data_IF_575036122019
#
_entry.id   IF_575036122019
#
_cell.length_a   1.000
_cell.length_b   1.000
_cell.length_c   1.000
_cell.angle_alpha   90.00
_cell.angle_beta   90.00
_cell.angle_gamma   90.00
#
_symmetry.space_group_name_H-M   'P 1'
#
loop_
_entity.id
_entity.type
_entity.pdbx_description
1 polymer ?
#
# COMPACT_ATOMS: atom_id res chain seq x y z
N UNK A 1 -21.57 -34.03 -75.56
CA UNK A 1 -21.20 -35.92 -74.45
C UNK A 1 -21.69 -34.91 -73.53
N UNK A 2 -22.90 -35.73 -73.16
CA UNK A 2 -24.11 -35.78 -71.60
C UNK A 2 -23.77 -34.63 -70.94
N UNK A 3 -24.22 -33.68 -70.74
CA UNK A 3 -24.79 -32.93 -69.71
C UNK A 3 -25.53 -33.91 -68.53
N UNK A 4 -25.33 -34.35 -67.47
CA UNK A 4 -26.10 -35.09 -65.94
C UNK A 4 -26.14 -33.91 -65.16
N UNK A 5 -27.20 -32.87 -65.40
CA UNK A 5 -27.69 -32.12 -64.51
C UNK A 5 -28.45 -33.32 -63.45
N UNK A 6 -27.70 -33.59 -61.64
CA UNK A 6 -28.71 -34.18 -60.80
C UNK A 6 -29.91 -33.24 -60.33
N UNK A 7 -31.21 -33.62 -60.02
CA UNK A 7 -31.88 -33.09 -59.84
C UNK A 7 -31.71 -32.81 -57.87
N UNK A 8 -31.32 -32.10 -57.33
CA UNK A 8 -31.63 -31.54 -56.31
C UNK A 8 -33.01 -30.76 -55.96
N UNK A 9 -33.52 -31.02 -56.29
CA UNK A 9 -34.91 -30.56 -55.97
C UNK A 9 -34.85 -30.34 -54.51
N UNK A 10 -34.73 -28.88 -54.29
CA UNK A 10 -34.53 -27.91 -53.34
C UNK A 10 -36.17 -27.97 -52.76
N UNK A 11 -36.80 -28.64 -51.46
CA UNK A 11 -37.79 -28.34 -51.45
C UNK A 11 -38.12 -26.78 -50.69
N UNK A 12 -39.43 -26.10 -51.23
CA UNK A 12 -39.45 -25.03 -51.35
C UNK A 12 -39.76 -24.83 -50.10
N UNK A 13 -39.44 -23.58 -48.94
CA UNK A 13 -39.70 -23.31 -47.76
C UNK A 13 -40.67 -22.75 -47.88
N UNK A 14 -42.03 -23.02 -47.38
CA UNK A 14 -43.01 -21.63 -47.53
C UNK A 14 -43.42 -21.39 -45.75
N UNK A 15 -43.71 -20.30 -45.67
CA UNK A 15 -44.16 -19.71 -44.56
C UNK A 15 -46.07 -19.86 -44.02
N UNK A 16 -46.46 -20.79 -43.32
CA UNK A 16 -47.92 -20.99 -43.06
C UNK A 16 -48.68 -20.28 -42.10
N UNK A 17 -47.92 -19.71 -41.18
CA UNK A 17 -48.67 -19.04 -39.99
C UNK A 17 -47.54 -17.89 -39.49
N UNK A 18 -47.94 -17.21 -38.31
CA UNK A 18 -46.84 -16.34 -37.74
C UNK A 18 -47.94 -15.67 -36.58
N UNK A 19 -47.20 -16.17 -35.58
CA UNK A 19 -47.23 -15.30 -34.44
C UNK A 19 -46.29 -14.20 -33.77
N UNK A 20 -46.83 -13.10 -33.58
CA UNK A 20 -46.22 -12.04 -32.83
C UNK A 20 -46.86 -11.84 -31.38
N UNK A 21 -45.65 -12.37 -30.61
CA UNK A 21 -45.66 -11.88 -29.30
C UNK A 21 -45.04 -10.82 -28.78
N UNK A 22 -45.81 -9.59 -27.74
CA UNK A 22 -45.05 -7.85 -27.24
C UNK A 22 -45.55 -8.01 -26.08
N UNK A 23 -44.67 -7.22 -25.45
CA UNK A 23 -44.38 -7.01 -24.01
C UNK A 23 -43.27 -5.67 -23.75
N UNK A 24 -43.77 -4.56 -23.29
CA UNK A 24 -43.05 -3.78 -23.22
C UNK A 24 -42.79 -2.90 -24.65
N UNK A 25 -41.31 -3.00 -24.84
CA UNK A 25 -40.35 -2.32 -26.08
C UNK A 25 -39.86 -3.94 -26.64
N UNK A 26 -39.95 -4.93 -26.14
CA UNK A 26 -39.44 -6.04 -26.34
C UNK A 26 -40.56 -7.00 -27.34
N UNK A 27 -40.49 -7.24 -28.64
CA UNK A 27 -41.37 -7.96 -29.71
C UNK A 27 -40.59 -9.47 -30.41
N UNK A 28 -41.20 -10.24 -30.50
CA UNK A 28 -40.18 -11.26 -31.40
C UNK A 28 -41.97 -11.80 -32.08
N UNK A 29 -41.45 -12.12 -33.53
CA UNK A 29 -42.71 -12.89 -34.21
C UNK A 29 -41.92 -14.13 -34.81
N UNK A 30 -42.67 -14.96 -34.32
CA UNK A 30 -42.58 -16.47 -34.72
C UNK A 30 -43.20 -17.29 -36.01
N UNK A 31 -42.86 -17.70 -36.66
CA UNK A 31 -43.30 -18.56 -37.99
C UNK A 31 -42.99 -19.75 -37.95
N UNK A 32 -44.20 -20.18 -38.23
CA UNK A 32 -44.38 -21.39 -38.66
C UNK A 32 -44.26 -21.78 -40.05
N UNK A 33 -43.25 -22.25 -40.45
CA UNK A 33 -42.59 -23.02 -41.89
C UNK A 33 -42.37 -24.44 -42.36
N UNK A 34 -42.90 -24.53 -43.48
CA UNK A 34 -43.44 -25.48 -44.02
C UNK A 34 -42.20 -25.80 -45.16
N UNK A 35 -41.61 -26.85 -44.86
CA UNK A 35 -40.64 -27.62 -45.96
C UNK A 35 -40.44 -29.09 -46.31
N UNK A 36 -41.39 -29.35 -47.31
CA UNK A 36 -41.61 -30.65 -47.65
C UNK A 36 -43.11 -31.36 -46.69
N UNK A 37 -42.72 -31.68 -46.18
CA UNK A 37 -43.46 -32.83 -45.11
C UNK A 37 -43.12 -32.43 -43.38
N UNK A 38 -42.13 -31.55 -43.62
CA UNK A 38 -41.94 -31.29 -42.04
C UNK A 38 -42.45 -29.86 -41.86
N UNK A 39 -42.71 -29.47 -40.79
CA UNK A 39 -43.28 -28.17 -40.33
C UNK A 39 -42.23 -27.71 -39.23
N UNK A 40 -41.63 -26.73 -39.31
CA UNK A 40 -40.72 -25.95 -38.17
C UNK A 40 -41.05 -24.33 -37.75
N UNK A 41 -40.69 -24.27 -36.34
CA UNK A 41 -40.92 -22.58 -36.43
C UNK A 41 -39.37 -22.24 -35.75
N UNK A 42 -39.63 -21.16 -36.39
CA UNK A 42 -38.20 -20.15 -36.52
C UNK A 42 -38.44 -18.98 -36.10
N UNK A 43 -37.65 -18.45 -35.24
CA UNK A 43 -37.53 -16.92 -34.74
C UNK A 43 -37.85 -15.84 -36.05
N UNK A 44 -38.58 -15.06 -36.87
CA UNK A 44 -38.46 -14.44 -37.62
C UNK A 44 -37.98 -12.82 -37.60
N UNK A 45 -38.27 -13.00 -36.32
CA UNK A 45 -37.75 -11.05 -35.99
C UNK A 45 -37.98 -11.18 -34.61
N UNK A 46 -36.91 -10.85 -33.57
CA UNK A 46 -36.47 -10.33 -32.55
C UNK A 46 -36.25 -8.75 -32.53
N UNK A 47 -37.60 -7.96 -31.89
CA UNK A 47 -36.74 -6.59 -31.80
C UNK A 47 -36.96 -6.35 -29.80
N UNK A 48 -35.75 -6.06 -29.15
CA UNK A 48 -34.87 -5.66 -29.91
C UNK A 48 -33.95 -6.84 -30.28
N UNK A 49 -32.76 -6.97 -30.93
CA UNK A 49 -32.36 -8.08 -31.36
C UNK A 49 -31.80 -8.99 -30.22
N UNK A 50 -31.68 -10.60 -30.27
CA UNK A 50 -31.72 -11.25 -29.37
C UNK A 50 -29.92 -11.09 -28.31
N UNK A 51 -28.89 -10.56 -29.06
CA UNK A 51 -27.82 -9.76 -28.35
C UNK A 51 -28.12 -8.51 -27.78
N UNK A 52 -29.14 -7.69 -27.80
CA UNK A 52 -29.08 -6.16 -27.90
C UNK A 52 -29.15 -6.27 -26.17
N UNK A 53 -27.81 -5.55 -25.35
CA UNK A 53 -27.47 -5.63 -24.08
C UNK A 53 -28.09 -4.41 -23.28
N UNK A 54 -28.76 -3.13 -23.88
CA UNK A 54 -29.09 -1.71 -23.59
C UNK A 54 -27.70 -0.90 -23.73
N UNK A 55 -27.42 0.23 -23.37
CA UNK A 55 -26.63 1.08 -22.88
C UNK A 55 -26.10 1.74 -21.32
N UNK A 56 -26.75 1.18 -20.46
CA UNK A 56 -26.96 1.44 -18.93
C UNK A 56 -27.84 0.65 -18.08
N UNK A 57 -27.64 0.66 -16.91
CA UNK A 57 -27.91 0.17 -16.44
C UNK A 57 -29.58 -0.16 -16.02
N UNK A 58 -30.22 1.06 -16.26
CA UNK A 58 -31.58 1.27 -16.37
C UNK A 58 -32.09 1.02 -17.58
N UNK A 59 -31.70 0.85 -18.52
CA UNK A 59 -32.01 0.41 -20.10
C UNK A 59 -31.53 -1.36 -19.75
N UNK A 60 -30.47 -1.82 -19.51
CA UNK A 60 -30.87 -3.53 -19.10
C UNK A 60 -31.89 -4.08 -18.40
N UNK A 61 -32.11 -3.19 -17.03
CA UNK A 61 -33.10 -3.80 -16.25
C UNK A 61 -34.71 -3.72 -17.18
N UNK A 62 -34.80 -2.36 -17.83
CA UNK A 62 -35.93 -2.35 -18.36
C UNK A 62 -36.03 -3.75 -19.87
N UNK A 63 -35.13 -4.17 -20.49
CA UNK A 63 -34.97 -4.88 -21.70
C UNK A 63 -35.37 -6.27 -20.86
N UNK A 64 -34.52 -6.61 -19.73
CA UNK A 64 -34.77 -7.22 -18.84
C UNK A 64 -36.36 -7.71 -18.50
N UNK A 65 -37.00 -6.44 -17.79
CA UNK A 65 -38.25 -6.64 -17.30
C UNK A 65 -39.42 -6.92 -18.23
N UNK A 66 -39.24 -6.51 -19.54
CA UNK A 66 -40.06 -6.52 -21.09
C UNK A 66 -39.80 -7.53 -21.58
N UNK A 67 -38.43 -8.75 -21.54
CA UNK A 67 -38.05 -9.93 -21.80
C UNK A 67 -39.01 -10.83 -21.05
N UNK A 68 -38.90 -10.76 -19.85
CA UNK A 68 -39.23 -11.65 -18.75
C UNK A 68 -41.11 -11.39 -19.07
N UNK A 69 -41.61 -10.51 -19.11
CA UNK A 69 -43.04 -10.15 -19.62
C UNK A 69 -43.58 -10.96 -20.73
N UNK A 70 -42.16 -11.01 -21.66
CA UNK A 70 -42.43 -11.57 -22.85
C UNK A 70 -42.33 -12.96 -22.80
N UNK A 71 -41.79 -13.43 -22.36
CA UNK A 71 -41.50 -15.20 -21.98
C UNK A 71 -42.74 -15.33 -21.26
N UNK A 72 -43.22 -14.83 -20.16
CA UNK A 72 -44.58 -15.57 -19.55
C UNK A 72 -46.18 -15.13 -20.38
N UNK A 73 -45.90 -14.17 -21.50
CA UNK A 73 -46.89 -14.31 -22.69
C UNK A 73 -46.62 -15.57 -23.27
N UNK A 74 -45.30 -15.91 -23.96
CA UNK A 74 -45.04 -16.90 -24.63
C UNK A 74 -45.67 -18.31 -24.12
N UNK A 75 -45.36 -18.33 -22.72
CA UNK A 75 -45.75 -19.61 -21.80
C UNK A 75 -47.41 -19.84 -21.65
N UNK A 76 -48.49 -18.57 -21.67
CA UNK A 76 -49.36 -18.57 -21.62
C UNK A 76 -50.18 -19.39 -23.18
N UNK A 77 -49.53 -19.28 -23.95
CA UNK A 77 -49.30 -19.58 -25.96
C UNK A 77 -48.87 -20.78 -25.69
N UNK A 78 -48.33 -21.55 -24.78
CA UNK A 78 -47.53 -22.35 -24.64
C UNK A 78 -48.63 -23.85 -24.66
N UNK A 79 -49.12 -23.46 -23.81
CA UNK A 79 -50.36 -24.31 -22.66
C UNK A 79 -51.10 -24.31 -24.39
N UNK A 80 -51.66 -23.54 -24.85
CA UNK A 80 -52.88 -23.47 -26.17
C UNK A 80 -52.28 -23.95 -26.82
N UNK A 81 -50.98 -24.38 -27.21
CA UNK A 81 -50.58 -24.73 -28.46
C UNK A 81 -50.33 -26.46 -28.06
N UNK A 82 -49.46 -26.57 -26.69
CA UNK A 82 -49.93 -28.39 -26.18
C UNK A 82 -51.58 -28.92 -26.40
N UNK A 83 -52.45 -28.15 -26.16
CA UNK A 83 -53.53 -28.61 -26.08
C UNK A 83 -54.34 -28.88 -27.63
N UNK A 84 -54.19 -28.08 -28.86
CA UNK A 84 -54.01 -27.85 -30.15
C UNK A 84 -53.44 -28.97 -30.60
N UNK A 85 -51.69 -29.53 -29.89
CA UNK A 85 -51.22 -30.43 -30.12
C UNK A 85 -51.61 -32.42 -30.29
N UNK A 86 -52.61 -32.00 -28.88
CA UNK A 86 -53.07 -33.11 -28.16
C UNK A 86 -54.62 -33.34 -28.95
N UNK A 87 -55.16 -32.08 -29.53
CA UNK A 87 -56.50 -32.21 -30.31
C UNK A 87 -55.29 -32.95 -31.77
N UNK A 88 -54.85 -32.94 -32.58
CA UNK A 88 -53.94 -33.11 -33.57
C UNK A 88 -53.54 -34.59 -33.85
N UNK A 89 -53.00 -34.97 -32.60
CA UNK A 89 -52.75 -36.55 -32.29
C UNK A 89 -54.51 -37.45 -32.44
N UNK A 90 -55.18 -37.25 -31.38
CA UNK A 90 -56.86 -37.47 -31.37
C UNK A 90 -56.88 -38.01 -33.00
N UNK A 91 -56.64 -37.04 -33.70
CA UNK A 91 -57.36 -36.31 -34.80
C UNK A 91 -56.29 -37.89 -36.04
N UNK A 92 -55.02 -37.67 -35.87
CA UNK A 92 -54.36 -38.54 -36.26
C UNK A 92 -54.27 -40.19 -36.09
N UNK A 93 -54.59 -40.53 -34.71
CA UNK A 93 -55.48 -41.62 -34.42
C UNK A 93 -57.01 -42.41 -34.81
N UNK A 94 -57.66 -41.21 -35.21
CA UNK A 94 -58.69 -41.64 -36.17
C UNK A 94 -58.62 -41.43 -37.55
N UNK A 95 -57.44 -41.13 -38.16
CA UNK A 95 -57.46 -41.28 -39.65
C UNK A 95 -56.10 -42.00 -40.15
N UNK A 96 -55.47 -43.46 -39.81
CA UNK A 96 -54.86 -44.24 -39.89
C UNK A 96 -53.78 -44.22 -41.01
N UNK A 97 -54.12 -43.66 -42.09
CA UNK A 97 -53.47 -43.09 -43.52
C UNK A 97 -52.51 -42.48 -43.35
N UNK A 98 -52.60 -41.42 -42.19
CA UNK A 98 -51.71 -40.04 -42.35
C UNK A 98 -50.92 -40.13 -40.70
N UNK A 99 -51.31 -41.08 -40.11
CA UNK A 99 -50.75 -40.90 -38.53
C UNK A 99 -49.02 -40.40 -38.60
N UNK A 100 -48.52 -41.28 -39.18
CA UNK A 100 -46.87 -41.22 -39.20
C UNK A 100 -46.48 -39.66 -39.58
N UNK A 101 -47.18 -39.05 -40.19
CA UNK A 101 -46.73 -37.64 -40.78
C UNK A 101 -47.40 -36.82 -39.85
N UNK A 102 -48.14 -36.86 -39.28
CA UNK A 102 -48.70 -36.17 -37.74
C UNK A 102 -47.85 -36.39 -36.57
N UNK A 103 -47.51 -37.78 -36.41
CA UNK A 103 -46.50 -38.32 -35.59
C UNK A 103 -44.96 -37.40 -35.57
N UNK A 104 -44.25 -37.24 -36.58
CA UNK A 104 -43.22 -36.68 -37.02
C UNK A 104 -43.36 -35.12 -37.61
N UNK A 105 -44.39 -34.82 -37.43
CA UNK A 105 -44.94 -33.11 -37.43
C UNK A 105 -44.76 -32.31 -35.90
N UNK A 106 -45.64 -33.90 -34.95
CA UNK A 106 -45.65 -32.92 -33.81
C UNK A 106 -44.26 -33.32 -32.99
N UNK A 107 -43.64 -34.36 -33.21
CA UNK A 107 -42.08 -34.12 -32.65
C UNK A 107 -40.97 -32.74 -32.65
N UNK A 108 -41.30 -32.84 -34.29
CA UNK A 108 -40.40 -31.67 -35.25
C UNK A 108 -40.75 -30.39 -34.36
N UNK A 109 -42.26 -30.22 -33.99
CA UNK A 109 -42.39 -28.81 -33.63
C UNK A 109 -42.33 -28.57 -32.14
N UNK A 110 -42.34 -29.51 -31.58
CA UNK A 110 -41.86 -30.01 -30.20
C UNK A 110 -40.16 -29.53 -29.82
N UNK A 111 -39.60 -30.21 -30.67
CA UNK A 111 -37.75 -29.81 -30.99
C UNK A 111 -37.27 -28.64 -30.80
N UNK A 112 -38.66 -27.63 -31.87
CA UNK A 112 -38.24 -26.34 -32.56
C UNK A 112 -38.59 -25.31 -31.50
N UNK A 113 -40.13 -25.78 -30.74
CA UNK A 113 -40.29 -24.90 -29.35
C UNK A 113 -39.24 -25.11 -28.22
N UNK A 114 -38.81 -25.96 -28.19
CA UNK A 114 -37.49 -25.85 -27.04
C UNK A 114 -36.69 -25.47 -27.74
N UNK A 115 -36.42 -25.58 -28.51
CA UNK A 115 -35.12 -25.09 -28.98
C UNK A 115 -35.58 -23.14 -29.12
N UNK A 116 -36.36 -22.78 -29.20
CA UNK A 116 -36.78 -21.35 -29.24
C UNK A 116 -37.02 -20.86 -28.13
N UNK A 117 -37.74 -21.57 -26.46
CA UNK A 117 -37.58 -21.63 -25.71
C UNK A 117 -36.28 -21.08 -25.08
N UNK A 118 -35.31 -22.21 -25.38
CA UNK A 118 -34.19 -22.46 -24.44
C UNK A 118 -33.35 -21.18 -25.46
N UNK A 119 -33.28 -20.55 -26.42
CA UNK A 119 -32.97 -19.30 -27.00
C UNK A 119 -33.18 -18.23 -26.22
N UNK A 120 -34.75 -18.22 -25.70
CA UNK A 120 -35.30 -16.77 -25.18
C UNK A 120 -34.95 -16.79 -23.60
N UNK A 121 -34.42 -17.69 -23.01
CA UNK A 121 -34.01 -18.04 -21.41
C UNK A 121 -32.33 -17.79 -21.58
N UNK A 122 -31.66 -18.08 -22.55
CA UNK A 122 -30.72 -17.14 -22.83
C UNK A 122 -30.51 -15.88 -23.07
N UNK A 123 -31.45 -15.28 -23.88
CA UNK A 123 -31.28 -13.86 -23.49
C UNK A 123 -31.79 -12.86 -22.04
N UNK A 124 -32.36 -13.83 -21.71
CA UNK A 124 -32.74 -13.50 -20.13
C UNK A 124 -31.46 -13.52 -19.33
N UNK A 125 -31.00 -15.18 -19.49
CA UNK A 125 -29.61 -14.77 -18.91
C UNK A 125 -28.56 -13.44 -19.30
N UNK A 126 -28.42 -13.89 -20.70
CA UNK A 126 -27.66 -12.26 -20.86
C UNK A 126 -27.83 -10.97 -20.33
N UNK A 127 -29.17 -10.95 -20.18
CA UNK A 127 -29.60 -9.35 -19.44
C UNK A 127 -29.31 -9.08 -18.25
N UNK A 128 -29.33 -10.32 -17.63
CA UNK A 128 -28.99 -10.80 -16.27
C UNK A 128 -27.83 -10.67 -15.84
N UNK A 129 -26.59 -11.18 -16.46
CA UNK A 129 -25.02 -10.89 -16.71
C UNK A 129 -24.97 -9.68 -16.99
N UNK A 130 -25.52 -8.68 -17.99
CA UNK A 130 -25.55 -7.31 -18.26
C UNK A 130 -25.89 -6.68 -17.15
N UNK A 131 -26.98 -6.81 -16.25
CA UNK A 131 -27.50 -6.08 -15.29
C UNK A 131 -26.22 -5.99 -14.24
N UNK A 132 -25.51 -7.20 -13.84
CA UNK A 132 -24.33 -7.31 -13.25
C UNK A 132 -23.01 -6.61 -13.20
N UNK A 133 -22.97 -6.89 -15.27
CA UNK A 133 -21.90 -6.21 -15.41
C UNK A 133 -22.00 -4.33 -15.36
N UNK A 134 -22.97 -3.60 -15.41
CA UNK A 134 -23.45 -2.39 -15.47
C UNK A 134 -23.54 -2.48 -13.75
N UNK A 135 -24.08 -3.13 -13.00
CA UNK A 135 -23.66 -2.32 -11.16
C UNK A 135 -22.47 -2.61 -11.23
N UNK A 136 -21.77 -3.51 -11.57
CA UNK A 136 -20.29 -3.72 -11.41
C UNK A 136 -19.37 -2.20 -12.23
N UNK A 137 -20.11 -1.55 -13.10
CA UNK A 137 -18.89 -0.98 -13.72
C UNK A 137 -19.36 0.20 -12.79
N UNK A 138 -21.01 0.54 -12.73
CA UNK A 138 -21.37 1.80 -11.56
C UNK A 138 -20.58 2.13 -10.40
N UNK A 139 -20.10 0.58 -9.66
CA UNK A 139 -19.55 0.61 -8.56
C UNK A 139 -18.11 0.94 -8.60
N UNK A 140 -17.37 0.66 -9.65
CA UNK A 140 -16.59 1.22 -9.97
C UNK A 140 -15.93 2.59 -9.80
N UNK A 141 -16.79 3.31 -10.97
CA UNK A 141 -16.75 4.71 -11.49
C UNK A 141 -16.84 5.46 -9.88
N UNK A 142 -18.40 5.30 -9.35
CA UNK A 142 -17.99 5.71 -7.79
C UNK A 142 -16.99 5.67 -6.83
N UNK A 143 -16.08 4.69 -6.71
CA UNK A 143 -14.74 4.40 -6.20
C UNK A 143 -13.89 5.16 -6.68
N UNK A 144 -13.48 5.41 -8.55
CA UNK A 144 -13.18 6.61 -8.91
C UNK A 144 -13.22 7.78 -8.38
N UNK A 145 -14.23 8.10 -8.81
CA UNK A 145 -14.81 9.59 -8.10
C UNK A 145 -14.74 9.91 -6.48
N UNK A 146 -14.61 9.11 -5.66
CA UNK A 146 -14.44 9.35 -4.35
C UNK A 146 -12.88 9.20 -3.84
N UNK A 147 -12.13 8.74 -5.04
CA UNK A 147 -10.79 8.41 -4.71
C UNK A 147 -10.31 10.03 -5.16
N UNK A 148 -10.96 10.53 -6.84
CA UNK A 148 -10.50 11.97 -7.40
C UNK A 148 -10.96 12.93 -6.50
N UNK A 149 -12.32 12.94 -5.90
CA UNK A 149 -12.56 14.24 -4.42
C UNK A 149 -11.70 13.59 -3.40
N UNK A 150 -10.67 12.63 -2.89
CA UNK A 150 -10.00 12.57 -1.84
C UNK A 150 -8.77 13.10 -2.38
N UNK A 151 -8.21 12.95 -3.40
CA UNK A 151 -6.80 13.82 -3.93
C UNK A 151 -7.27 15.01 -4.51
N UNK A 152 -8.25 15.81 -4.36
CA UNK A 152 -8.66 17.20 -4.88
C UNK A 152 -8.41 17.95 -3.29
N UNK A 153 -8.63 17.53 -2.47
CA UNK A 153 -8.58 18.29 -0.89
C UNK A 153 -7.37 18.03 -0.42
N UNK A 154 -6.47 19.31 0.05
CA UNK A 154 -5.53 19.93 0.17
C UNK A 154 -5.40 19.22 1.81
N UNK A 155 -4.33 18.08 1.70
CA UNK A 155 -4.39 17.51 3.03
C UNK A 155 -3.51 17.91 3.80
N UNK A 156 -4.18 18.76 4.83
CA UNK A 156 -2.88 19.40 5.85
C UNK A 156 -2.72 18.48 7.21
N UNK A 157 -1.51 18.42 7.33
CA UNK A 157 -1.51 17.42 8.49
C UNK A 157 -0.73 18.22 9.91
N UNK A 158 -0.96 18.40 10.64
CA UNK A 158 -0.54 18.71 12.18
C UNK A 158 0.73 17.62 12.63
N UNK A 159 0.72 16.63 12.37
CA UNK A 159 1.65 15.58 13.05
C UNK A 159 1.80 14.39 12.51
N UNK A 160 2.96 13.84 12.69
CA UNK A 160 3.73 12.26 12.44
C UNK A 160 2.55 11.63 12.24
N UNK A 161 1.76 11.28 13.27
CA UNK A 161 0.28 10.79 13.51
C UNK A 161 -0.71 10.56 11.86
N UNK A 162 -0.79 11.89 12.06
CA UNK A 162 -1.65 12.23 10.95
C UNK A 162 -1.31 12.23 9.69
N UNK A 163 -0.30 12.03 9.64
CA UNK A 163 0.24 12.02 7.96
C UNK A 163 0.49 10.41 8.10
N UNK A 164 0.60 9.40 8.75
CA UNK A 164 0.43 8.15 8.72
C UNK A 164 -0.58 7.78 8.82
N UNK A 165 -1.88 8.30 9.20
CA UNK A 165 -3.21 7.77 9.20
C UNK A 165 -3.46 8.63 7.65
N UNK A 166 -3.06 9.06 6.99
CA UNK A 166 -3.16 9.45 5.34
C UNK A 166 -2.65 8.80 4.64
N UNK A 167 -1.23 8.05 4.86
CA UNK A 167 -0.87 7.39 4.09
C UNK A 167 -1.77 6.12 4.05
N UNK A 168 -2.13 5.65 5.53
CA UNK A 168 -3.17 4.52 5.83
C UNK A 168 -4.03 4.56 4.44
N UNK A 169 -4.93 5.79 4.66
CA UNK A 169 -6.05 6.23 3.11
C UNK A 169 -5.85 6.12 2.44
N UNK A 170 -4.46 6.32 1.51
CA UNK A 170 -3.97 6.13 0.52
C UNK A 170 -4.09 4.97 0.00
N UNK A 171 -3.47 4.00 0.92
CA UNK A 171 -3.17 2.83 0.70
C UNK A 171 -4.80 1.90 0.56
N UNK A 172 -5.88 2.49 1.37
CA UNK A 172 -6.75 1.84 1.69
C UNK A 172 -7.79 2.50 -0.18
N UNK A 173 -7.62 3.74 -0.59
CA UNK A 173 -8.21 4.12 -1.82
C UNK A 173 -7.40 3.07 -2.82
N UNK A 174 -6.25 3.14 -3.30
CA UNK A 174 -5.57 2.03 -3.76
C UNK A 174 -6.01 0.84 -4.12
N UNK A 175 -6.35 -0.07 -2.69
CA UNK A 175 -6.62 -1.54 -2.27
C UNK A 175 -8.19 -1.48 -3.09
N UNK A 176 -8.91 -0.49 -2.77
CA UNK A 176 -10.28 -0.83 -3.18
C UNK A 176 -10.94 -0.57 -4.50
N UNK A 177 -10.16 0.65 -5.34
CA UNK A 177 -9.86 0.65 -6.88
C UNK A 177 -9.52 -0.46 -7.18
N UNK A 178 -8.28 -1.09 -7.24
CA UNK A 178 -7.83 -2.76 -7.55
C UNK A 178 -8.80 -3.77 -7.37
N UNK A 179 -9.35 -3.89 -6.11
CA UNK A 179 -10.65 -4.98 -6.02
C UNK A 179 -12.27 -3.98 -6.69
N UNK A 180 -12.76 -3.37 -6.91
CA UNK A 180 -13.55 -2.92 -7.89
C UNK A 180 -13.42 -2.81 -9.79
N UNK A 181 -11.48 -2.55 -9.89
CA UNK A 181 -11.03 -3.09 -11.30
C UNK A 181 -11.50 -4.33 -12.00
N UNK A 182 -10.66 -5.36 -11.18
CA UNK A 182 -10.74 -6.88 -10.45
C UNK A 182 -12.16 -7.41 -10.87
N UNK A 183 -13.38 -6.69 -10.14
CA UNK A 183 -14.33 -7.52 -10.35
C UNK A 183 -15.34 -7.38 -11.57
N UNK A 184 -14.58 -5.74 -11.73
CA UNK A 184 -16.03 -5.29 -13.44
C UNK A 184 -14.91 -6.27 -14.31
N UNK A 185 -13.51 -6.57 -14.41
CA UNK A 185 -13.03 -7.05 -15.41
C UNK A 185 -13.49 -8.70 -15.37
N UNK A 186 -13.93 -9.22 -14.22
CA UNK A 186 -14.53 -10.69 -13.95
C UNK A 186 -15.88 -10.58 -14.72
N UNK A 187 -16.42 -9.53 -14.40
CA UNK A 187 -17.99 -9.52 -14.99
C UNK A 187 -17.98 -9.17 -16.51
N UNK A 188 -17.06 -8.74 -16.95
CA UNK A 188 -16.83 -8.33 -18.08
C UNK A 188 -16.23 -9.43 -19.06
N UNK A 189 -15.78 -10.27 -18.18
CA UNK A 189 -15.48 -11.81 -19.49
C UNK A 189 -16.48 -12.64 -19.57
N UNK A 190 -16.61 -12.56 -18.02
CA UNK A 190 -17.89 -13.80 -17.97
C UNK A 190 -19.23 -13.02 -19.01
N UNK A 191 -19.54 -12.27 -19.15
CA UNK A 191 -20.73 -11.12 -20.18
C UNK A 191 -20.28 -11.77 -21.52
N UNK A 192 -19.06 -11.19 -21.89
CA UNK A 192 -17.84 -11.58 -23.79
C UNK A 192 -18.29 -13.63 -23.72
N UNK A 193 -17.86 -14.14 -22.83
CA UNK A 193 -17.60 -15.42 -23.26
C UNK A 193 -19.29 -15.84 -22.92
N UNK A 194 -20.20 -15.42 -22.50
CA UNK A 194 -21.73 -15.58 -22.85
C UNK A 194 -22.14 -15.29 -24.31
N UNK A 195 -21.55 -13.95 -24.87
CA UNK A 195 -22.02 -13.66 -25.85
C UNK A 195 -21.66 -14.25 -26.90
N UNK A 196 -20.14 -14.68 -26.52
CA UNK A 196 -19.75 -15.74 -27.96
C UNK A 196 -20.41 -17.15 -27.70
N UNK A 197 -20.30 -17.79 -27.03
CA UNK A 197 -21.71 -19.11 -26.84
C UNK A 197 -22.85 -18.66 -27.41
N UNK A 198 -23.46 -17.72 -27.25
CA UNK A 198 -24.89 -17.48 -27.92
C UNK A 198 -24.85 -16.75 -29.04
N UNK A 199 -23.71 -16.62 -29.43
CA UNK A 199 -23.35 -16.26 -31.04
C UNK A 199 -23.27 -17.62 -31.72
N UNK A 200 -22.36 -19.07 -31.14
CA UNK A 200 -21.98 -19.78 -31.91
C UNK A 200 -22.87 -21.09 -32.05
N UNK A 201 -24.05 -20.85 -31.05
CA UNK A 201 -25.20 -21.98 -30.98
C UNK A 201 -26.47 -21.86 -32.04
N UNK A 202 -26.27 -20.49 -32.80
CA UNK A 202 -27.49 -20.53 -33.95
C UNK A 202 -26.65 -21.29 -35.10
N UNK A 203 -27.40 -22.21 -35.30
CA UNK A 203 -27.54 -23.18 -36.15
C UNK A 203 -27.90 -21.75 -37.72
N UNK A 204 -27.18 -21.88 -38.23
CA UNK A 204 -27.52 -21.44 -40.00
C UNK A 204 -26.74 -19.85 -39.59
N UNK A 205 -25.61 -19.45 -40.30
CA UNK A 205 -25.22 -18.23 -40.36
C UNK A 205 -26.02 -17.01 -40.13
N UNK A 206 -26.87 -16.75 -38.99
CA UNK A 206 -27.34 -15.39 -39.18
C UNK A 206 -26.63 -14.23 -39.06
N UNK A 207 -27.03 -13.20 -39.83
CA UNK A 207 -26.14 -12.35 -39.44
C UNK A 207 -26.37 -11.03 -38.35
N UNK A 208 -27.75 -11.03 -38.12
CA UNK A 208 -28.30 -10.33 -36.81
C UNK A 208 -27.52 -10.51 -35.99
N UNK A 209 -27.31 -11.79 -35.55
CA UNK A 209 -26.55 -12.06 -34.21
C UNK A 209 -25.47 -11.91 -34.39
N UNK A 210 -24.31 -12.14 -35.46
CA UNK A 210 -23.11 -11.76 -35.40
C UNK A 210 -23.20 -10.47 -35.12
N UNK A 211 -24.50 -9.62 -35.60
CA UNK A 211 -24.10 -7.88 -35.88
C UNK A 211 -24.68 -6.99 -34.02
N UNK A 212 -25.20 -8.48 -33.78
CA UNK A 212 -25.97 -8.23 -31.66
C UNK A 212 -24.35 -8.32 -31.19
N UNK A 213 -23.85 -9.66 -31.59
CA UNK A 213 -22.41 -9.86 -30.86
C UNK A 213 -21.60 -8.90 -30.75
N UNK A 214 -21.59 -8.68 -32.38
CA UNK A 214 -20.26 -7.08 -32.51
C UNK A 214 -20.95 -5.93 -31.67
N UNK A 215 -22.14 -5.47 -32.01
CA UNK A 215 -22.51 -4.48 -30.98
C UNK A 215 -22.41 -4.21 -29.89
N UNK A 216 -22.71 -5.26 -28.84
CA UNK A 216 -22.57 -5.70 -27.67
C UNK A 216 -21.09 -5.56 -27.16
N UNK A 217 -20.26 -6.15 -27.68
CA UNK A 217 -19.24 -6.63 -27.22
C UNK A 217 -18.40 -4.87 -27.71
N UNK A 218 -18.52 -4.16 -28.57
CA UNK A 218 -18.17 -2.78 -28.54
C UNK A 218 -18.84 -1.91 -27.19
N UNK A 219 -19.95 -2.15 -26.79
CA UNK A 219 -20.26 -1.06 -25.63
C UNK A 219 -19.53 -1.36 -24.50
N UNK A 220 -19.65 -3.14 -23.93
CA UNK A 220 -18.31 -3.41 -23.08
C UNK A 220 -17.31 -3.14 -22.92
N UNK A 221 -16.34 -3.35 -24.42
CA UNK A 221 -15.46 -2.67 -24.64
C UNK A 221 -15.06 -0.83 -24.39
N UNK A 222 -15.78 -0.49 -24.82
CA UNK A 222 -15.77 1.21 -24.51
C UNK A 222 -15.69 1.54 -23.51
N UNK A 223 -17.02 0.83 -22.64
CA UNK A 223 -16.85 1.50 -21.53
C UNK A 223 -15.66 1.06 -20.19
N UNK A 224 -15.42 -0.26 -20.29
CA UNK A 224 -14.03 -0.79 -19.68
C UNK A 224 -12.91 -0.03 -20.05
N UNK A 225 -12.93 0.26 -21.46
CA UNK A 225 -11.35 0.95 -21.46
C UNK A 225 -11.55 2.67 -21.19
N UNK A 226 -12.71 3.28 -21.18
CA UNK A 226 -13.20 4.74 -20.16
C UNK A 226 -12.81 4.35 -18.75
N UNK A 227 -13.44 3.50 -18.29
CA UNK A 227 -13.23 3.28 -16.50
C UNK A 227 -11.54 2.67 -16.23
N UNK A 228 -11.57 1.77 -16.92
CA UNK A 228 -9.81 1.35 -17.03
C UNK A 228 -8.74 2.35 -17.25
N UNK A 229 -9.02 3.54 -18.01
CA UNK A 229 -8.20 4.42 -18.13
C UNK A 229 -8.49 5.50 -16.98
N UNK A 230 -9.34 6.08 -16.61
CA UNK A 230 -9.70 6.77 -15.65
C UNK A 230 -9.27 6.18 -14.88
N UNK A 231 -9.46 4.91 -14.07
CA UNK A 231 -8.76 4.21 -12.76
C UNK A 231 -6.80 4.50 -12.60
N UNK A 232 -6.38 4.07 -14.21
CA UNK A 232 -5.13 3.52 -14.47
C UNK A 232 -4.41 5.14 -13.96
N UNK A 233 -5.09 6.29 -14.75
CA UNK A 233 -4.47 7.79 -14.69
C UNK A 233 -4.79 8.05 -12.75
N UNK A 234 -5.71 7.62 -12.41
CA UNK A 234 -6.29 7.79 -11.18
C UNK A 234 -4.99 7.28 -10.18
N UNK A 235 -5.04 6.29 -10.45
CA UNK A 235 -3.60 5.48 -9.42
C UNK A 235 -2.09 5.57 -9.63
N UNK A 236 -1.62 6.13 -11.01
CA UNK A 236 -0.46 7.13 -10.67
C UNK A 236 -0.73 8.52 -9.79
N UNK A 237 -1.39 9.10 -10.07
CA UNK A 237 -1.39 10.07 -9.00
C UNK A 237 -1.43 9.46 -7.87
N UNK A 238 -2.19 8.90 -7.07
CA UNK A 238 -2.56 7.74 -5.79
C UNK A 238 -1.32 7.62 -5.40
N UNK A 239 -0.17 6.97 -6.44
CA UNK A 239 1.33 6.38 -6.20
C UNK A 239 1.84 7.48 -5.92
N UNK A 240 2.01 8.88 -6.79
CA UNK A 240 3.16 10.25 -6.54
C UNK A 240 2.76 10.49 -5.45
N UNK A 241 1.59 10.67 -5.04
CA UNK A 241 1.56 11.96 -3.66
C UNK A 241 1.59 10.79 -2.73
N UNK A 242 1.59 9.43 -2.80
CA UNK A 242 1.95 8.50 -1.55
C UNK A 242 3.32 8.48 -1.39
N UNK A 243 4.14 8.49 -2.51
CA UNK A 243 5.25 8.76 -2.69
C UNK A 243 6.17 9.74 -1.80
N UNK A 244 5.05 11.05 -2.61
CA UNK A 244 5.65 12.61 -1.51
C UNK A 244 5.52 12.08 -0.53
N UNK A 245 4.13 12.16 0.21
CA UNK A 245 4.17 12.03 1.97
C UNK A 245 4.49 11.05 2.47
N UNK A 246 5.48 9.98 1.77
CA UNK A 246 5.95 8.97 2.45
C UNK A 246 7.39 9.54 2.57
N UNK A 247 7.73 10.34 1.66
CA UNK A 247 8.68 11.00 2.07
C UNK A 247 8.87 12.42 3.05
N UNK A 248 8.45 13.11 2.62
CA UNK A 248 7.96 13.50 4.05
C UNK A 248 7.60 13.38 5.25
N UNK A 249 7.41 12.23 5.56
CA UNK A 249 6.83 11.72 6.88
C UNK A 249 8.78 11.35 7.36
N UNK A 250 9.51 10.23 6.70
CA UNK A 250 10.97 10.09 6.86
C UNK A 250 11.56 11.39 6.63
N UNK A 251 11.45 12.85 6.62
CA UNK A 251 12.18 14.00 7.10
C UNK A 251 11.63 14.40 8.01
N UNK A 252 10.24 14.45 8.69
CA UNK A 252 9.55 14.63 10.38
C UNK A 252 9.98 13.53 11.05
N UNK A 253 10.29 12.46 10.49
CA UNK A 253 10.84 11.32 11.73
C UNK A 253 12.20 11.48 11.90
N UNK A 254 13.09 11.64 11.06
CA UNK A 254 14.23 12.59 10.52
C UNK A 254 14.83 13.33 11.84
N UNK A 255 14.37 14.57 11.51
CA UNK A 255 13.67 15.66 12.43
C UNK A 255 14.27 15.30 13.81
N UNK A 256 12.84 14.92 14.18
CA UNK A 256 12.53 14.37 15.46
C UNK A 256 13.21 13.50 16.20
N UNK A 257 14.13 12.97 15.32
CA UNK A 257 15.63 12.01 15.83
C UNK A 257 16.55 13.19 15.73
N UNK A 258 16.63 13.63 14.96
CA UNK A 258 17.98 14.67 14.40
C UNK A 258 17.89 15.74 16.33
N UNK A 259 16.77 16.15 16.15
CA UNK A 259 16.09 17.04 17.64
C UNK A 259 16.70 16.71 19.13
N UNK A 260 16.19 15.07 19.11
CA UNK A 260 16.47 14.31 20.30
C UNK A 260 18.30 14.34 20.72
N UNK A 261 18.96 14.16 19.81
CA UNK A 261 20.23 13.60 19.81
C UNK A 261 20.93 14.88 20.18
N UNK A 262 20.42 15.73 18.67
CA UNK A 262 21.42 17.88 19.32
C UNK A 262 20.58 18.04 20.41
N UNK A 263 20.01 17.89 21.26
CA UNK A 263 19.61 18.44 22.63
C UNK A 263 20.49 17.59 23.18
N UNK A 264 20.65 16.43 23.30
CA UNK A 264 21.82 15.72 24.53
C UNK A 264 22.66 16.12 24.27
N UNK A 265 23.46 16.02 22.81
CA UNK A 265 25.16 16.64 22.89
C UNK A 265 25.08 18.01 23.36
N UNK A 266 23.91 19.08 22.63
CA UNK A 266 24.56 20.38 23.49
C UNK A 266 24.45 20.58 25.10
N UNK A 267 23.28 19.44 25.77
CA UNK A 267 23.59 19.74 27.12
C UNK A 267 24.38 19.33 27.62
N UNK A 268 24.97 18.09 26.99
CA UNK A 268 26.41 17.68 27.86
C UNK A 268 27.42 18.38 27.52
N UNK A 269 27.94 18.96 25.88
CA UNK A 269 29.00 20.00 25.61
C UNK A 269 28.64 21.17 26.91
N UNK A 270 27.68 21.82 27.24
CA UNK A 270 27.03 23.09 28.21
C UNK A 270 27.94 22.39 29.86
N UNK A 271 27.38 20.94 30.37
CA UNK A 271 27.55 20.20 31.24
C UNK A 271 29.14 20.15 31.64
N UNK A 272 29.77 19.89 30.52
CA UNK A 272 31.24 19.64 30.29
C UNK A 272 31.85 20.72 30.33
N UNK A 273 31.43 21.80 29.85
CA UNK A 273 32.31 23.21 30.46
C UNK A 273 32.02 23.74 32.24
N UNK A 274 31.45 22.85 32.45
CA UNK A 274 31.11 24.15 33.86
C UNK A 274 30.98 23.24 34.74
N UNK A 275 31.72 22.02 34.50
CA UNK A 275 32.37 20.69 35.43
C UNK A 275 33.61 21.27 36.24
N UNK A 276 33.59 21.47 37.61
CA UNK A 276 35.22 20.82 38.38
C UNK A 276 36.08 19.99 38.48
N UNK A 277 37.29 20.08 38.66
CA UNK A 277 37.83 18.96 38.96
C UNK A 277 38.01 18.01 40.17
N UNK A 278 37.04 18.68 41.42
CA UNK A 278 37.13 18.14 42.96
C UNK A 278 38.08 19.01 44.07
N UNK A 279 37.66 18.84 45.07
CA UNK A 279 38.49 19.63 45.75
C UNK A 279 39.34 18.31 46.86
N UNK A 280 39.45 16.86 46.82
CA UNK A 280 40.58 15.83 47.24
C UNK A 280 40.32 14.89 46.32
N UNK A 281 41.48 13.61 46.76
CA UNK A 281 41.54 12.54 45.75
C UNK A 281 40.42 11.61 45.37
N UNK A 282 39.80 11.74 46.60
CA UNK A 282 38.23 10.43 46.36
C UNK A 282 37.18 11.88 45.49
N UNK A 283 37.23 12.74 45.85
CA UNK A 283 36.00 13.54 44.58
C UNK A 283 36.53 13.61 43.71
N UNK A 284 37.41 13.36 42.81
CA UNK A 284 38.47 13.57 41.76
C UNK A 284 37.89 12.39 41.30
N UNK A 285 38.24 10.85 41.92
CA UNK A 285 37.89 9.59 41.58
C UNK A 285 36.68 9.38 41.32
N UNK A 286 35.60 9.98 42.35
CA UNK A 286 34.42 9.52 41.52
C UNK A 286 34.08 10.68 40.14
N UNK A 287 34.49 11.74 39.93
CA UNK A 287 34.29 12.59 38.87
C UNK A 287 35.10 11.77 37.55
N UNK A 288 35.99 11.12 37.65
CA UNK A 288 36.86 10.41 36.93
C UNK A 288 35.58 9.06 36.57
N UNK A 289 35.00 8.21 37.84
CA UNK A 289 33.67 7.22 37.76
C UNK A 289 32.75 7.77 36.83
N UNK A 290 32.28 9.12 37.02
CA UNK A 290 31.07 9.86 35.95
C UNK A 290 31.89 9.94 34.73
N UNK A 291 32.65 10.42 34.79
CA UNK A 291 33.49 10.56 33.30
C UNK A 291 33.05 9.43 32.03
N UNK A 292 33.88 7.95 33.05
CA UNK A 292 33.71 7.05 32.10
C UNK A 292 32.14 6.41 32.27
N UNK A 293 31.22 6.45 33.23
CA UNK A 293 29.65 6.11 32.28
C UNK A 293 29.36 7.96 31.54
N UNK A 294 29.57 8.61 31.73
CA UNK A 294 29.64 9.24 29.90
C UNK A 294 29.82 9.70 29.00
N UNK A 295 31.25 8.75 28.77
CA UNK A 295 31.77 8.02 27.88
C UNK A 295 30.97 6.35 27.20
N UNK A 296 30.51 5.99 28.52
CA UNK A 296 29.73 4.97 27.92
C UNK A 296 28.27 4.86 27.23
N UNK A 297 27.78 6.31 27.92
CA UNK A 297 26.34 6.83 27.22
C UNK A 297 26.93 7.62 26.16
N UNK A 298 27.76 8.38 25.71
CA UNK A 298 28.25 8.95 24.86
C UNK A 298 28.30 8.01 23.50
N UNK A 299 28.20 6.43 23.93
CA UNK A 299 28.63 5.71 22.56
C UNK A 299 26.98 4.83 21.61
N UNK A 300 26.33 5.04 22.81
CA UNK A 300 24.79 4.91 22.38
C UNK A 300 24.32 6.22 21.35
N UNK A 301 24.70 7.49 21.76
CA UNK A 301 24.35 8.30 21.37
C UNK A 301 24.86 8.61 19.67
N UNK A 302 26.50 8.53 19.58
CA UNK A 302 27.04 8.20 18.29
C UNK A 302 26.46 7.26 17.35
N UNK A 303 26.55 5.60 17.85
CA UNK A 303 25.32 4.75 17.04
C UNK A 303 23.95 5.78 17.06
N UNK A 304 23.34 6.28 17.62
CA UNK A 304 22.40 6.96 17.20
C UNK A 304 22.54 8.26 15.73
N UNK A 305 23.58 8.72 16.52
CA UNK A 305 24.18 9.50 14.76
C UNK A 305 25.07 9.05 14.04
N UNK A 306 25.13 7.93 13.85
CA UNK A 306 25.52 7.42 12.64
C UNK A 306 24.47 6.55 11.67
N UNK A 307 23.20 6.40 12.70
CA UNK A 307 22.06 6.10 12.40
C UNK A 307 21.23 6.87 11.18
N UNK A 308 21.58 8.36 11.80
CA UNK A 308 20.87 9.54 11.26
C UNK A 308 21.44 9.85 9.84
N UNK A 309 22.96 9.93 10.26
CA UNK A 309 23.46 9.87 8.88
C UNK A 309 23.00 8.48 7.50
N UNK A 310 23.22 7.51 8.27
CA UNK A 310 22.91 6.39 7.15
C UNK A 310 21.30 6.67 6.51
N UNK A 311 20.27 7.00 7.18
CA UNK A 311 19.22 7.80 7.01
C UNK A 311 18.88 8.98 5.70
N UNK A 312 20.04 10.10 6.28
CA UNK A 312 19.95 11.43 6.02
C UNK A 312 20.71 10.88 3.97
N UNK A 313 21.80 10.10 3.88
CA UNK A 313 22.20 9.59 2.85
C UNK A 313 21.00 9.17 2.11
N UNK A 314 20.21 7.69 2.65
CA UNK A 314 19.25 7.19 1.92
C UNK A 314 18.21 8.46 1.52
N UNK A 315 17.80 9.36 1.90
CA UNK A 315 16.52 10.32 1.83
C UNK A 315 17.42 11.19 0.49
N UNK A 316 18.43 11.94 1.22
CA UNK A 316 19.65 12.42 -0.50
C UNK A 316 19.19 12.26 -1.59
N UNK A 317 19.28 11.19 -1.46
CA UNK A 317 19.80 9.99 -2.66
C UNK A 317 18.15 9.56 -3.65
N UNK A 318 17.29 10.04 -3.04
CA UNK A 318 15.70 9.85 -3.68
C UNK A 318 15.20 11.00 -4.41
N UNK A 319 14.88 10.69 -5.50
CA UNK A 319 14.42 12.44 -6.40
C UNK A 319 13.34 13.04 -5.85
N UNK A 320 13.64 14.40 -6.29
CA UNK A 320 12.74 15.64 -6.14
C UNK A 320 12.44 15.42 -4.90
N UNK A 321 13.01 15.41 -3.89
CA UNK A 321 12.26 15.76 -2.64
C UNK A 321 12.97 17.49 -1.95
N UNK A 322 11.67 18.32 -1.80
CA UNK A 322 11.99 19.24 -0.96
C UNK A 322 12.42 19.38 0.62
N UNK A 323 12.90 20.42 0.80
CA UNK A 323 14.07 19.98 2.07
C UNK A 323 15.44 19.27 2.15
N UNK A 324 15.92 18.86 0.81
CA UNK A 324 17.58 18.36 1.18
C UNK A 324 18.51 19.38 1.93
N UNK A 325 18.24 20.73 1.28
CA UNK A 325 19.07 21.46 1.70
C UNK A 325 18.64 21.80 3.21
N UNK A 326 17.98 21.88 3.25
CA UNK A 326 18.03 21.71 5.34
C UNK A 326 18.48 20.35 6.14
N UNK A 327 18.08 19.55 5.45
CA UNK A 327 18.67 17.88 6.06
C UNK A 327 20.05 17.99 6.22
N UNK A 328 20.98 18.59 5.04
CA UNK A 328 22.03 18.50 4.53
C UNK A 328 22.95 19.64 5.85
N UNK A 329 21.96 20.66 5.81
CA UNK A 329 22.56 21.46 6.96
C UNK A 329 22.57 21.13 8.18
N UNK A 330 21.14 20.50 8.85
CA UNK A 330 21.26 19.62 9.91
C UNK A 330 22.31 18.32 10.23
N UNK A 331 22.76 17.92 9.41
CA UNK A 331 23.36 16.66 9.52
C UNK A 331 25.14 17.55 9.41
N UNK A 332 25.14 18.83 8.74
CA UNK A 332 26.74 19.45 8.59
C UNK A 332 26.22 19.98 10.76
N UNK A 333 25.41 20.28 11.08
CA UNK A 333 25.01 20.83 12.59
C UNK A 333 24.97 19.82 13.34
N UNK A 334 24.53 18.25 13.38
CA UNK A 334 25.23 17.50 13.89
C UNK A 334 26.34 17.17 14.22
N UNK A 335 27.25 16.64 12.99
CA UNK A 335 28.33 16.29 13.11
C UNK A 335 29.55 17.19 13.74
N UNK A 336 29.37 18.78 13.57
CA UNK A 336 30.37 20.07 14.43
C UNK A 336 29.66 19.59 16.06
N UNK A 337 28.62 19.41 16.67
CA UNK A 337 27.94 19.05 17.82
C UNK A 337 29.17 17.71 18.24
N UNK A 338 28.75 16.73 17.38
CA UNK A 338 29.89 15.34 17.75
C UNK A 338 31.14 15.63 17.96
N UNK A 339 31.38 16.26 16.94
CA UNK A 339 33.60 16.57 16.89
C UNK A 339 33.59 17.47 18.10
N UNK A 340 33.04 18.69 18.39
CA UNK A 340 32.80 19.40 19.78
C UNK A 340 32.80 18.71 20.59
N UNK A 341 32.11 17.71 21.17
CA UNK A 341 31.35 17.24 22.54
C UNK A 341 32.75 15.83 22.43
N UNK A 342 33.36 15.47 21.37
CA UNK A 342 34.75 14.59 21.57
C UNK A 342 35.56 15.27 21.68
N UNK A 343 36.07 16.49 21.35
CA UNK A 343 37.48 17.21 21.69
C UNK A 343 37.27 17.35 23.13
N UNK A 344 35.62 17.87 23.91
CA UNK A 344 35.94 18.63 25.45
C UNK A 344 35.97 17.16 26.44
N UNK A 345 35.51 15.79 25.80
CA UNK A 345 36.13 14.65 26.68
C UNK A 345 37.13 14.10 26.42
N UNK A 346 38.30 14.22 25.71
CA UNK A 346 39.39 14.22 25.35
C UNK A 346 40.56 15.12 26.29
N UNK A 347 39.71 16.28 26.62
CA UNK A 347 40.47 17.41 26.91
C UNK A 347 39.95 17.35 28.82
N UNK A 348 38.82 16.98 29.28
CA UNK A 348 38.30 16.88 29.81
C UNK A 348 38.75 15.30 31.07
N UNK A 349 39.22 14.02 30.62
CA UNK A 349 39.80 13.15 30.74
C UNK A 349 41.08 12.89 31.15
N UNK A 350 42.20 14.41 30.18
CA UNK A 350 43.01 14.63 30.55
C UNK A 350 43.56 16.00 31.59
N UNK A 351 42.40 16.51 31.94
CA UNK A 351 42.25 17.22 33.02
C UNK A 351 41.98 16.54 34.61
N UNK A 352 41.40 15.35 34.20
CA UNK A 352 40.76 14.92 35.76
C UNK A 352 42.10 14.15 35.69
N UNK A 353 42.98 13.54 34.99
CA UNK A 353 44.12 12.67 34.96
C UNK A 353 44.81 13.73 35.76
N UNK A 354 45.59 14.82 35.24
CA UNK A 354 46.07 15.58 36.26
C UNK A 354 45.85 15.54 37.15
N UNK A 355 44.91 16.20 37.87
CA UNK A 355 44.01 16.64 38.88
C UNK A 355 44.23 15.46 40.07
N UNK A 356 44.02 14.27 39.43
CA UNK A 356 44.56 13.16 40.55
C UNK A 356 45.64 13.12 40.52
N UNK A 357 46.54 13.01 39.28
CA UNK A 357 48.30 12.90 39.95
C UNK A 357 48.09 13.71 40.96
N UNK A 358 48.12 14.83 40.75
CA UNK A 358 48.47 16.22 42.10
C UNK A 358 48.08 15.95 43.54
N UNK A 359 46.86 15.68 43.50
CA UNK A 359 46.15 14.71 44.63
C UNK A 359 46.43 13.91 45.02
N UNK A 360 46.62 12.36 44.25
CA UNK A 360 47.96 11.36 44.83
C UNK A 360 49.15 12.29 45.25
N UNK A 361 49.77 12.71 44.72
CA UNK A 361 51.08 13.77 45.03
C UNK A 361 51.03 14.41 46.46
N UNK A 362 49.99 14.72 46.75
CA UNK A 362 49.88 15.85 47.48
C UNK A 362 49.32 15.14 49.09
N UNK A 363 48.64 14.11 48.89
CA UNK A 363 48.53 12.85 49.98
C UNK A 363 49.81 12.44 50.42
N UNK A 364 50.24 11.72 49.43
CA UNK A 364 51.77 11.14 49.83
C UNK A 364 52.60 12.40 50.24
N UNK A 365 52.63 13.38 50.37
CA UNK A 365 53.78 14.26 50.78
C UNK A 365 52.91 14.70 52.42
N UNK A 366 51.50 15.12 52.64
CA UNK A 366 51.10 14.84 53.66
C UNK A 366 51.33 13.79 54.44
N UNK A 367 50.95 12.55 54.13
CA UNK A 367 51.75 11.11 55.19
C UNK A 367 52.90 11.58 55.40
N UNK A 368 53.95 12.16 54.63
CA UNK A 368 55.10 11.77 54.98
C UNK A 368 55.36 13.14 56.00
N UNK A 369 54.97 14.35 55.77
CA UNK A 369 54.75 15.36 56.27
C UNK A 369 54.49 14.90 57.97
N UNK A 370 53.17 14.53 58.21
CA UNK A 370 52.94 14.00 59.64
C UNK A 370 53.67 12.70 59.94
N UNK A 371 54.39 12.10 59.60
CA UNK A 371 55.82 11.58 60.20
C UNK A 371 56.86 11.96 60.00
N UNK A 372 57.21 13.17 59.86
CA UNK A 372 57.98 13.93 60.34
C UNK A 372 57.67 15.02 61.23
N UNK A 373 56.22 15.51 61.64
CA UNK A 373 56.17 15.63 62.16
C UNK A 373 55.91 15.12 63.69
N UNK A 374 55.70 13.73 63.61
CA UNK A 374 55.58 13.00 64.63
C UNK A 374 56.77 12.31 65.41
N UNK A 375 58.07 12.50 64.43
CA UNK A 375 59.52 12.48 64.26
C UNK A 375 60.05 13.48 65.29
N UNK A 376 59.61 14.50 65.19
CA UNK A 376 59.94 16.08 65.72
C UNK A 376 59.52 15.89 66.89
N UNK A 377 58.55 15.41 67.14
CA UNK A 377 57.68 15.80 68.72
C UNK A 377 58.30 14.56 69.32
N UNK A 378 58.71 12.93 69.26
CA UNK A 378 59.77 12.23 69.19
C UNK A 378 61.09 13.15 69.77
N UNK A 379 62.08 13.81 68.96
CA UNK A 379 63.26 14.00 69.53
C UNK A 379 63.05 15.28 70.16
N UNK A 380 62.34 16.17 70.62
CA UNK A 380 62.23 16.88 71.55
C UNK A 380 62.49 16.57 73.15
N UNK A 381 61.73 14.98 72.87
CA UNK A 381 61.75 14.20 74.06
C UNK A 381 62.86 13.36 74.48
N UNK A 382 63.95 13.07 73.48
CA UNK A 382 65.15 12.63 73.03
C UNK A 382 66.35 13.73 74.14
N UNK A 383 67.29 13.49 75.17
CA UNK A 383 68.27 14.14 75.51
C UNK A 383 69.30 13.79 74.99
N UNK A 384 69.26 14.03 73.49
CA UNK A 384 70.10 14.27 72.29
C UNK A 384 71.04 15.55 73.17
N UNK A 385 72.17 15.63 72.18
CA UNK A 385 73.56 16.48 71.96
C UNK A 385 73.10 17.49 71.08
N UNK A 386 73.58 18.86 70.98
CA UNK A 386 73.26 19.72 70.29
C UNK A 386 73.40 19.32 68.76
N UNK A 387 74.84 19.30 67.88
CA UNK A 387 75.36 18.44 66.54
C UNK A 387 74.47 17.62 66.42
N UNK A 388 74.25 16.26 67.29
CA UNK A 388 73.14 15.44 66.71
C UNK A 388 71.64 15.89 65.97
N UNK A 389 71.54 16.67 67.14
CA UNK A 389 70.01 17.23 67.10
C UNK A 389 70.28 18.08 65.37
N UNK A 390 70.93 18.80 65.45
CA UNK A 390 71.61 19.75 64.05
C UNK A 390 71.42 18.55 62.79
N UNK A 391 72.14 17.34 62.94
CA UNK A 391 72.20 16.77 61.81
C UNK A 391 70.88 15.91 61.52
N UNK A 392 69.97 15.62 62.50
CA UNK A 392 68.62 15.18 62.18
C UNK A 392 67.70 15.77 61.89
N UNK A 393 67.52 17.29 61.98
CA UNK A 393 66.76 18.40 61.51
C UNK A 393 67.37 18.48 60.00
N UNK A 394 68.22 18.51 59.92
CA UNK A 394 68.92 18.41 58.49
C UNK A 394 68.38 17.65 57.58
N UNK A 395 68.25 16.56 58.01
CA UNK A 395 67.87 15.46 57.34
C UNK A 395 66.59 15.60 57.15
N UNK A 396 65.71 15.98 58.21
CA UNK A 396 64.48 15.98 58.19
C UNK A 396 64.00 17.14 57.11
N UNK A 397 64.47 17.88 56.95
CA UNK A 397 64.36 18.80 55.99
C UNK A 397 64.74 19.25 54.26
N UNK A 398 65.52 18.07 54.12
CA UNK A 398 65.98 17.48 53.19
C UNK A 398 64.59 16.50 52.25
N UNK A 399 64.59 15.53 53.86
CA UNK A 399 63.01 14.51 53.04
C UNK A 399 61.48 15.76 53.16
N UNK A 400 61.67 16.76 53.85
CA UNK A 400 60.20 17.21 53.52
C UNK A 400 60.44 17.95 52.26
N UNK A 401 61.86 18.71 51.69
CA UNK A 401 62.26 19.28 50.65
C UNK A 401 61.55 18.27 49.44
N UNK A 402 62.19 17.24 49.75
CA UNK A 402 62.05 15.99 48.42
C UNK A 402 60.79 15.65 48.11
N UNK A 403 59.79 15.48 49.61
CA UNK A 403 58.71 14.67 49.51
C UNK A 403 57.46 15.94 48.87
N UNK A 404 57.77 16.94 49.13
CA UNK A 404 56.82 17.92 48.38
C UNK A 404 57.09 18.50 47.23
N UNK A 405 58.49 18.57 46.66
CA UNK A 405 58.52 18.96 45.19
C UNK A 405 57.94 18.39 44.38
N UNK A 406 57.83 17.05 44.27
CA UNK A 406 56.54 16.38 43.15
C UNK A 406 55.25 16.94 43.06
N UNK A 407 54.54 17.20 44.64
CA UNK A 407 53.31 17.95 44.83
C UNK A 407 52.80 19.18 44.17
N UNK A 408 54.21 20.36 44.52
CA UNK A 408 53.93 21.61 43.90
C UNK A 408 54.77 21.48 42.18
N UNK A 409 55.08 20.72 41.79
CA UNK A 409 55.43 20.89 40.74
C UNK A 409 54.36 20.25 39.95
N UNK A 410 53.07 19.36 40.15
CA UNK A 410 52.03 18.77 39.70
C UNK A 410 50.89 20.24 39.42
N UNK A 411 50.95 20.33 41.20
CA UNK A 411 50.26 21.95 41.00
C UNK A 411 50.09 22.84 39.82
N UNK A 412 51.62 23.11 40.04
CA UNK A 412 52.37 24.52 39.04
C UNK A 412 52.04 24.21 37.73
N UNK A 413 51.86 22.60 37.11
CA UNK A 413 51.58 22.35 36.01
C UNK A 413 49.96 22.61 35.59
N UNK A 414 48.91 22.20 36.87
CA UNK A 414 47.74 22.08 36.62
C UNK A 414 46.86 23.44 36.29
N UNK A 415 47.65 24.15 37.27
CA UNK A 415 47.43 25.96 37.17
C UNK A 415 47.94 26.47 35.89
N UNK A 416 49.14 25.97 35.30
CA UNK A 416 49.38 27.21 34.05
C UNK A 416 48.29 26.48 33.14
N UNK A 417 48.26 25.34 32.97
CA UNK A 417 47.05 24.60 31.80
C UNK A 417 46.05 25.18 32.27
N UNK A 418 45.58 25.55 33.15
CA UNK A 418 43.96 26.15 33.28
C UNK A 418 43.63 27.35 32.94
N UNK A 419 44.56 28.21 33.09
CA UNK A 419 44.86 29.53 32.75
C UNK A 419 45.71 30.04 30.93
N UNK A 420 45.64 28.66 30.87
CA UNK A 420 46.34 29.03 29.18
C UNK A 420 44.52 28.42 28.34
N UNK A 421 43.76 27.53 28.85
CA UNK A 421 42.68 27.14 28.30
C UNK A 421 41.08 28.20 28.62
N UNK A 422 41.65 29.39 29.60
CA UNK A 422 40.35 30.46 29.39
C UNK A 422 40.87 31.57 28.28
#
# INVERSE_FOLDING_TARGET
>A
MSCKESPHVGASTTTVSSVAVHAGDSKIVIAVVKCGKWVRLQLAESQPNLLEIGSSQDETKKLLHDHELLLAKLKALEDRVWELLREADRTAEANKAQSQVYDAMAQTLGEAWATLVSMLERRRELLGLTSEFFQSALEFAIKIDQAEAFLQNPHEFESTEALQSLLLLHDRHAKELLERSLDLLNKSQQLTDFIEKFKCEGSTMNSELIQGAQSSCLKIDSLLELLQDRGRQLDKYLQQQRQELSQVLQLCLWDQQENQVSSWFQKAIRDLQEQSLGASLSDNRELICKHEDLIVKAKEWDSAVEKLKSQALGILLSKDLAGKEHLQLSNQKLNRLQEEFGRLMVERKAWLSMANDFFTSANKSFDVLGKVEAYLKLLKSEGLSLPVLAAKHEELHREIKDSTATALQKGRTLISQVDSCR
#
